data_IF_650241644083
#
_entry.id   IF_650241644083
#
_cell.length_a   1.000
_cell.length_b   1.000
_cell.length_c   1.000
_cell.angle_alpha   90.00
_cell.angle_beta   90.00
_cell.angle_gamma   90.00
#
_symmetry.space_group_name_H-M   'P 1'
#
loop_
_entity.id
_entity.type
_entity.pdbx_description
1 polymer ?
#
# COMPACT_ATOMS: atom_id res chain seq x y z
N UNK A 1 15.77 8.32 -9.95
CA UNK A 1 14.48 8.18 -8.60
C UNK A 1 14.83 8.87 -7.24
N UNK A 2 13.78 9.35 -6.55
CA UNK A 2 14.12 10.27 -5.22
C UNK A 2 13.65 9.18 -4.59
N UNK A 3 14.64 9.63 -3.18
CA UNK A 3 14.34 8.89 -1.96
C UNK A 3 13.82 10.19 -1.39
N UNK A 4 12.75 9.82 -0.03
CA UNK A 4 12.51 10.77 0.87
C UNK A 4 12.97 9.67 2.47
N UNK A 5 13.86 10.99 2.95
CA UNK A 5 14.20 10.07 4.24
C UNK A 5 13.37 10.68 6.01
N UNK A 6 12.61 11.70 5.57
CA UNK A 6 11.35 11.77 6.47
C UNK A 6 10.20 11.55 5.73
N UNK A 7 9.93 10.01 5.36
CA UNK A 7 8.61 9.32 5.36
C UNK A 7 8.32 8.42 6.63
N UNK A 8 7.38 8.49 7.13
CA UNK A 8 6.97 7.95 8.36
C UNK A 8 5.21 7.22 8.41
N UNK A 9 5.13 6.07 9.04
CA UNK A 9 3.92 5.66 8.79
C UNK A 9 3.14 6.15 9.44
N UNK A 10 1.46 6.62 8.73
CA UNK A 10 0.49 7.14 9.24
C UNK A 10 0.23 6.82 10.85
N UNK A 11 0.56 5.82 11.21
CA UNK A 11 0.27 5.51 12.66
C UNK A 11 1.33 4.87 13.32
N UNK A 12 1.24 4.73 14.95
CA UNK A 12 1.73 3.83 15.66
C UNK A 12 1.33 2.56 15.58
N UNK A 13 1.02 1.98 14.79
CA UNK A 13 0.52 0.58 14.84
C UNK A 13 1.00 -0.26 14.31
N UNK A 14 0.66 -1.68 13.98
CA UNK A 14 0.64 -2.81 13.08
C UNK A 14 0.00 -2.74 11.94
N UNK A 15 0.48 -4.26 10.99
CA UNK A 15 -0.03 -4.27 9.46
C UNK A 15 -1.32 -3.53 9.40
N UNK A 16 -2.27 -4.19 10.37
CA UNK A 16 -3.65 -4.30 10.12
C UNK A 16 -4.01 -2.77 9.75
N UNK A 17 -3.59 -1.73 11.21
CA UNK A 17 -3.84 -0.95 11.06
C UNK A 17 -3.17 0.01 9.65
N UNK A 18 -2.00 -0.38 9.44
CA UNK A 18 -1.62 0.41 8.67
C UNK A 18 -1.57 0.68 7.06
N UNK A 19 -2.51 -0.90 7.14
CA UNK A 19 -3.08 -1.07 5.42
C UNK A 19 -4.06 -0.15 5.36
N UNK A 20 -5.15 -0.11 6.28
CA UNK A 20 -6.32 0.64 6.16
C UNK A 20 -5.45 2.38 5.81
N UNK A 21 -4.63 2.97 6.21
CA UNK A 21 -4.17 4.07 6.38
C UNK A 21 -3.83 3.75 4.33
N UNK A 22 -2.92 2.95 4.38
CA UNK A 22 -3.10 3.19 2.76
C UNK A 22 -4.12 3.29 1.66
N UNK A 23 -5.11 3.22 1.98
CA UNK A 23 -6.29 2.97 1.14
C UNK A 23 -7.41 4.12 1.78
N UNK A 24 -7.51 4.13 2.80
CA UNK A 24 -8.77 5.13 3.74
C UNK A 24 -8.01 6.07 4.27
N UNK A 25 -6.66 6.37 4.48
CA UNK A 25 -6.37 7.08 5.45
C UNK A 25 -6.57 7.63 6.73
N UNK A 26 -7.05 6.11 7.53
CA UNK A 26 -8.02 6.41 9.19
C UNK A 26 -8.41 4.80 8.89
N UNK A 27 -8.29 3.95 10.06
CA UNK A 27 -8.47 2.78 10.49
C UNK A 27 -9.79 2.44 11.87
N UNK A 28 -10.68 3.85 11.52
CA UNK A 28 -11.99 3.51 12.60
C UNK A 28 -11.22 3.97 13.91
N UNK A 29 -9.79 4.32 14.14
CA UNK A 29 -9.61 4.34 15.90
C UNK A 29 -9.03 2.86 15.87
N UNK A 30 -8.88 1.84 15.55
CA UNK A 30 -8.52 0.44 15.62
C UNK A 30 -6.81 0.20 15.79
N UNK A 31 -6.83 -0.33 16.74
CA UNK A 31 -5.28 -0.84 17.35
C UNK A 31 -5.37 -1.98 17.23
N UNK A 32 -3.53 -2.62 17.25
CA UNK A 32 -3.38 -4.02 16.95
C UNK A 32 -4.04 -5.06 15.85
N UNK A 33 -3.36 -5.91 15.09
CA UNK A 33 -3.96 -6.98 14.56
C UNK A 33 -5.03 -7.52 15.17
N UNK A 34 -6.10 -8.77 14.63
CA UNK A 34 -7.07 -9.20 15.13
C UNK A 34 -6.23 -10.61 15.01
N UNK A 35 -6.44 -11.77 16.27
CA UNK A 35 -5.59 -12.60 15.91
C UNK A 35 -6.81 -13.82 15.04
N UNK A 36 -5.99 -14.04 14.16
CA UNK A 36 -6.22 -14.64 12.69
C UNK A 36 -6.77 -13.92 11.35
N UNK A 37 -7.89 -14.25 10.46
CA UNK A 37 -8.28 -13.75 9.57
C UNK A 37 -8.93 -12.26 9.40
N UNK A 38 -8.31 -11.15 8.53
CA UNK A 38 -8.80 -9.85 9.01
C UNK A 38 -9.89 -9.47 7.88
N UNK A 39 -10.70 -8.91 8.34
CA UNK A 39 -12.23 -8.23 7.70
C UNK A 39 -13.18 -8.54 7.71
N UNK A 40 -13.74 -8.49 6.03
CA UNK A 40 -15.49 -9.23 6.31
C UNK A 40 -15.10 -10.63 5.85
N UNK A 41 -14.70 -11.59 5.56
CA UNK A 41 -14.18 -12.93 5.50
C UNK A 41 -15.26 -13.73 6.83
N UNK A 42 -15.98 -14.55 6.05
CA UNK A 42 -16.88 -15.71 7.27
C UNK A 42 -16.17 -16.50 7.14
N UNK A 43 -15.84 -17.25 8.54
CA UNK A 43 -16.37 -17.22 9.95
C UNK A 43 -15.97 -15.88 10.47
N UNK A 44 -16.31 -14.81 11.18
CA UNK A 44 -15.68 -13.76 11.99
C UNK A 44 -15.66 -14.04 13.43
N UNK A 45 -15.41 -15.43 13.76
CA UNK A 45 -15.45 -15.64 15.01
C UNK A 45 -13.64 -14.94 15.72
N UNK A 46 -14.22 -13.87 16.55
CA UNK A 46 -13.03 -13.40 16.89
C UNK A 46 -12.14 -12.84 16.25
N UNK A 47 -12.57 -12.37 14.97
CA UNK A 47 -12.33 -11.35 14.15
C UNK A 47 -12.17 -9.86 14.85
N UNK A 48 -11.88 -9.28 15.81
CA UNK A 48 -12.42 -8.32 16.41
C UNK A 48 -10.86 -7.89 16.66
N UNK A 49 -11.00 -6.30 16.62
CA UNK A 49 -9.70 -5.81 17.25
C UNK A 49 -10.02 -4.49 18.48
N UNK A 50 -9.17 -4.21 19.06
CA UNK A 50 -9.47 -2.89 20.52
C UNK A 50 -9.27 -1.57 19.12
N UNK A 51 -10.41 -0.83 20.03
CA UNK A 51 -9.60 0.57 19.62
C UNK A 51 -9.29 1.57 20.50
N UNK A 52 -8.43 2.64 19.85
CA UNK A 52 -7.88 3.64 20.31
C UNK A 52 -8.60 4.97 21.35
N UNK A 53 -8.78 5.09 22.32
CA UNK A 53 -9.73 6.82 22.49
C UNK A 53 -9.14 7.74 22.80
N UNK A 54 -9.22 9.46 22.58
CA UNK A 54 -8.49 10.53 22.60
C UNK A 54 -7.76 10.37 23.80
N UNK A 55 -7.88 9.90 24.42
CA UNK A 55 -6.59 9.82 25.78
C UNK A 55 -5.57 8.80 25.52
N UNK A 56 -5.60 8.23 24.40
CA UNK A 56 -4.94 6.75 24.10
C UNK A 56 -4.66 5.67 24.94
N UNK A 57 -6.22 5.83 25.12
CA UNK A 57 -5.79 4.37 26.90
C UNK A 57 -7.02 3.15 25.27
N UNK A 58 -6.71 2.11 25.43
CA UNK A 58 -7.61 1.16 24.97
C UNK A 58 -9.14 1.07 25.36
N UNK A 59 -9.37 1.01 24.19
CA UNK A 59 -11.54 1.44 24.25
C UNK A 59 -12.04 -0.36 23.93
N UNK A 60 -13.11 0.23 23.17
CA UNK A 60 -14.52 -1.08 23.03
C UNK A 60 -13.27 -2.29 22.14
N UNK A 61 -13.64 -3.12 21.77
CA UNK A 61 -13.36 -3.82 20.47
C UNK A 61 -13.94 -3.60 19.64
N UNK A 62 -13.88 -3.88 18.41
CA UNK A 62 -14.79 -3.95 17.51
C UNK A 62 -14.96 -4.52 15.91
N UNK A 63 -15.29 -4.93 15.24
CA UNK A 63 -15.07 -5.81 14.24
C UNK A 63 -14.40 -5.80 13.38
N UNK A 64 -13.44 -6.24 12.30
CA UNK A 64 -12.30 -5.80 11.54
C UNK A 64 -13.18 -5.78 10.25
N UNK A 65 -14.25 -5.70 10.33
CA UNK A 65 -15.12 -5.39 8.94
C UNK A 65 -15.58 -3.98 9.11
N UNK A 66 -14.87 -3.18 8.06
CA UNK A 66 -15.57 -1.83 8.65
C UNK A 66 -15.82 -0.47 7.83
N UNK A 67 -16.32 0.37 7.74
CA UNK A 67 -17.41 1.24 7.21
C UNK A 67 -16.38 2.46 6.86
N UNK A 68 -15.44 2.21 6.25
CA UNK A 68 -14.68 3.66 6.03
C UNK A 68 -15.22 4.03 4.65
N UNK A 69 -14.76 5.14 4.24
CA UNK A 69 -14.31 5.63 3.17
C UNK A 69 -12.82 5.66 2.58
N UNK A 70 -12.73 5.36 1.09
CA UNK A 70 -11.63 5.16 0.57
C UNK A 70 -11.17 5.22 -0.77
N UNK A 71 -9.99 5.57 -1.10
CA UNK A 71 -10.05 5.59 -2.73
C UNK A 71 -10.38 5.22 -3.82
N UNK A 72 -10.98 4.33 -2.92
CA UNK A 72 -11.30 3.25 -4.71
C UNK A 72 -13.12 3.52 -4.63
N UNK A 73 -13.75 4.06 -3.49
CA UNK A 73 -15.12 4.51 -3.01
C UNK A 73 -15.08 5.90 -4.34
N UNK A 74 -14.07 7.50 -3.44
CA UNK A 74 -13.92 8.05 -4.35
C UNK A 74 -13.32 8.21 -5.63
N UNK A 75 -12.77 6.83 -6.25
CA UNK A 75 -12.13 6.87 -7.81
C UNK A 75 -13.84 6.09 -8.35
N UNK A 76 -14.18 5.52 -8.01
CA UNK A 76 -15.88 5.13 -8.54
C UNK A 76 -16.89 6.35 -8.82
N UNK A 77 -16.88 6.89 -7.62
CA UNK A 77 -17.43 8.36 -7.80
C UNK A 77 -17.12 9.11 -8.97
N UNK A 78 -16.20 9.39 -9.03
CA UNK A 78 -15.52 10.47 -9.85
C UNK A 78 -14.98 9.76 -11.61
N UNK A 79 -15.79 8.35 -11.39
CA UNK A 79 -15.11 7.38 -12.75
C UNK A 79 -13.65 7.51 -13.03
N UNK A 80 -12.73 7.26 -11.81
CA UNK A 80 -11.41 7.24 -12.30
C UNK A 80 -11.23 5.61 -11.82
N UNK A 81 -10.79 4.75 -12.96
CA UNK A 81 -10.55 3.43 -13.22
C UNK A 81 -9.28 2.85 -11.72
N UNK A 82 -9.54 2.09 -11.10
CA UNK A 82 -9.05 1.32 -9.83
C UNK A 82 -8.79 -0.12 -9.94
N UNK A 83 -7.24 -0.34 -9.41
CA UNK A 83 -7.27 -1.92 -9.04
C UNK A 83 -6.46 -2.10 -7.76
N UNK A 84 -7.01 -3.25 -7.23
CA UNK A 84 -5.61 -3.55 -6.19
C UNK A 84 -5.46 -5.04 -6.34
N UNK A 85 -3.83 -5.33 -6.54
CA UNK A 85 -3.72 -6.76 -6.31
C UNK A 85 -2.93 -7.28 -5.11
N UNK A 86 -3.61 -8.22 -4.99
CA UNK A 86 -2.70 -8.99 -3.54
C UNK A 86 -2.84 -10.37 -3.86
N UNK A 87 -1.86 -11.49 -3.14
CA UNK A 87 -2.82 -12.81 -2.56
C UNK A 87 -3.50 -12.74 -2.67
N UNK A 88 -4.55 -14.31 -2.78
CA UNK A 88 -5.92 -14.66 -2.16
C UNK A 88 -5.85 -14.49 -1.26
N UNK A 89 -7.12 -14.38 -0.43
CA UNK A 89 -7.44 -14.30 1.03
C UNK A 89 -7.23 -14.87 2.12
N UNK A 90 -7.06 -16.29 1.17
CA UNK A 90 -6.98 -17.79 2.19
C UNK A 90 -5.27 -18.21 2.10
N UNK A 91 -4.43 -17.24 1.50
CA UNK A 91 -3.01 -17.00 1.45
C UNK A 91 -2.47 -16.46 2.40
N UNK A 92 -1.43 -16.72 3.22
CA UNK A 92 -0.30 -15.65 3.97
C UNK A 92 -1.03 -14.44 3.63
N UNK A 93 -0.38 -13.79 2.57
CA UNK A 93 0.13 -12.76 2.47
C UNK A 93 -1.65 -11.83 1.82
N UNK A 94 -2.41 -12.76 2.15
CA UNK A 94 -3.57 -12.23 1.95
C UNK A 94 -4.47 -11.42 2.67
N UNK A 95 -3.88 -11.52 3.97
CA UNK A 95 -4.49 -10.82 4.47
C UNK A 95 -3.97 -9.16 4.76
N UNK A 96 -3.12 -9.04 3.78
CA UNK A 96 -2.32 -7.47 3.85
C UNK A 96 -3.33 -6.69 2.29
N UNK A 97 -4.17 -7.52 2.23
CA UNK A 97 -5.44 -7.26 1.08
C UNK A 97 -6.58 -6.55 2.33
N UNK A 98 -6.06 -5.01 2.19
CA UNK A 98 -7.06 -3.71 2.67
C UNK A 98 -8.29 -3.62 2.55
N UNK A 99 -8.68 -3.99 0.99
CA UNK A 99 -9.81 -4.21 0.72
C UNK A 99 -10.87 -5.62 1.61
N UNK A 100 -10.12 -6.26 1.83
CA UNK A 100 -10.72 -6.97 2.79
C UNK A 100 -11.62 -6.60 4.02
N UNK A 101 -11.10 -5.99 4.59
CA UNK A 101 -11.34 -4.92 5.70
C UNK A 101 -12.32 -4.29 5.28
N UNK A 102 -12.62 -3.23 4.35
CA UNK A 102 -14.17 -2.28 3.91
C UNK A 102 -15.40 -3.21 3.23
N UNK A 103 -16.32 -2.80 4.39
CA UNK A 103 -17.64 -3.50 3.49
C UNK A 103 -17.76 -3.22 2.29
N UNK A 104 -18.00 -1.66 1.83
CA UNK A 104 -18.69 -1.37 1.06
C UNK A 104 -18.05 -2.25 -0.55
N UNK A 105 -16.98 -2.55 -0.58
CA UNK A 105 -15.55 -2.85 -1.26
C UNK A 105 -15.88 -4.48 -1.27
N UNK A 106 -15.56 -5.28 -0.23
CA UNK A 106 -15.82 -6.43 -0.25
C UNK A 106 -16.40 -6.84 0.06
N UNK A 107 -17.98 -6.54 -0.03
CA UNK A 107 -19.36 -7.23 -0.13
C UNK A 107 -20.20 -6.56 -1.74
N UNK A 108 -19.55 -5.63 -2.30
CA UNK A 108 -19.61 -4.97 -3.29
C UNK A 108 -19.20 -5.76 -4.82
N UNK A 109 -19.61 -5.20 -5.54
CA UNK A 109 -19.54 -6.07 -6.91
C UNK A 109 -17.57 -5.57 -7.41
N UNK A 110 -17.07 -4.17 -6.57
CA UNK A 110 -15.64 -4.03 -6.92
C UNK A 110 -14.89 -5.11 -6.23
N UNK A 111 -15.04 -6.06 -5.28
CA UNK A 111 -14.53 -6.56 -4.58
C UNK A 111 -14.17 -8.01 -5.79
N UNK A 112 -15.20 -8.40 -7.26
CA UNK A 112 -14.79 -9.69 -8.13
C UNK A 112 -13.95 -8.50 -9.01
N UNK A 113 -14.10 -7.77 -9.23
CA UNK A 113 -13.91 -6.92 -10.68
C UNK A 113 -12.70 -6.31 -10.51
N UNK A 114 -12.36 -5.35 -9.43
CA UNK A 114 -11.25 -4.73 -9.07
C UNK A 114 -9.96 -5.17 -7.68
N UNK A 115 -10.23 -5.95 -7.41
CA UNK A 115 -9.61 -6.12 -6.58
C UNK A 115 -8.88 -8.25 -7.01
N UNK A 116 -7.88 -7.90 -7.41
CA UNK A 116 -7.86 -8.88 -8.17
C UNK A 116 -5.98 -9.93 -7.70
N UNK A 117 -6.26 -11.33 -7.63
CA UNK A 117 -5.50 -12.34 -7.16
C UNK A 117 -5.24 -12.98 -8.47
N UNK A 118 -3.97 -13.39 -8.19
CA UNK A 118 -2.88 -13.10 -8.10
C UNK A 118 -2.34 -12.24 -7.83
N UNK A 119 -1.50 -11.86 -7.12
CA UNK A 119 -0.53 -10.37 -7.27
C UNK A 119 0.36 -10.03 -8.67
N UNK A 120 0.65 -11.33 -9.05
CA UNK A 120 1.84 -11.16 -10.59
C UNK A 120 0.64 -11.08 -11.80
N UNK A 121 -0.84 -11.05 -11.29
CA UNK A 121 -1.42 -10.87 -12.38
C UNK A 121 -1.22 -9.29 -13.02
N UNK A 122 -1.15 -8.53 -12.37
CA UNK A 122 -0.08 -6.93 -12.66
C UNK A 122 0.65 -6.84 -13.66
N UNK A 123 1.88 -8.09 -13.70
CA UNK A 123 2.37 -8.15 -14.78
C UNK A 123 2.22 -8.74 -15.81
N UNK A 124 0.46 -9.40 -16.44
CA UNK A 124 -0.20 -9.49 -17.34
C UNK A 124 -0.41 -8.53 -17.58
N UNK A 125 -1.27 -7.90 -17.39
CA UNK A 125 -2.01 -6.78 -17.67
C UNK A 125 -1.45 -5.51 -17.82
N UNK A 126 -0.56 -5.26 -17.75
CA UNK A 126 0.83 -4.48 -18.02
C UNK A 126 1.13 -4.74 -19.70
N UNK A 127 1.24 -6.11 -19.71
CA UNK A 127 1.42 -6.72 -20.60
C UNK A 127 0.53 -6.92 -21.90
N UNK A 128 -0.47 -6.29 -21.25
CA UNK A 128 -1.88 -6.74 -22.22
C UNK A 128 -2.73 -5.38 -22.26
N UNK A 129 -1.30 -4.20 -21.91
CA UNK A 129 -1.77 -2.69 -22.11
C UNK A 129 -3.52 -2.56 -21.41
N UNK A 130 -3.59 -3.06 -19.99
CA UNK A 130 -4.33 -2.52 -19.20
C UNK A 130 -4.12 -2.37 -17.47
N UNK A 131 -3.84 -1.34 -17.54
CA UNK A 131 -3.32 -0.40 -16.45
C UNK A 131 -4.29 0.46 -15.93
N UNK A 132 -4.85 0.10 -14.99
CA UNK A 132 -5.92 1.13 -14.28
C UNK A 132 -5.15 2.45 -13.61
N UNK A 133 -5.79 3.95 -13.58
CA UNK A 133 -5.48 4.65 -13.06
C UNK A 133 -4.81 4.89 -11.39
N UNK A 134 -5.31 4.15 -11.10
CA UNK A 134 -4.87 3.74 -9.70
C UNK A 134 -4.88 2.61 -9.12
N UNK A 135 -3.63 2.26 -8.71
CA UNK A 135 -3.26 0.97 -8.79
C UNK A 135 -2.15 0.21 -7.24
N UNK A 136 -2.62 -0.49 -6.64
CA UNK A 136 -1.94 -1.22 -5.50
C UNK A 136 -1.73 -2.26 -5.55
N UNK A 137 -0.40 -3.19 -5.13
CA UNK A 137 0.20 -4.11 -5.21
C UNK A 137 0.64 -4.28 -3.66
N UNK A 138 -0.11 -5.21 -2.97
CA UNK A 138 0.67 -6.05 -2.20
C UNK A 138 1.44 -7.15 -2.11
N UNK A 139 2.29 -7.23 -1.88
CA UNK A 139 3.12 -8.37 -2.59
C UNK A 139 2.94 -9.37 -1.22
N UNK A 140 2.89 -11.13 -1.99
CA UNK A 140 3.31 -11.82 -1.08
C UNK A 140 3.68 -11.74 0.03
N UNK A 141 4.01 -12.90 0.73
CA UNK A 141 4.76 -13.14 1.90
C UNK A 141 6.13 -13.15 2.18
N UNK A 142 6.17 -14.12 1.00
CA UNK A 142 7.81 -14.18 0.73
C UNK A 142 8.11 -13.06 -0.22
N UNK A 143 7.75 -11.99 -0.60
CA UNK A 143 8.32 -10.66 -1.18
C UNK A 143 8.17 -9.92 -0.60
N UNK A 144 7.50 -10.07 0.86
CA UNK A 144 7.18 -8.11 1.46
C UNK A 144 8.21 -8.00 2.65
N UNK A 145 9.49 -8.59 2.13
CA UNK A 145 10.14 -7.89 3.60
C UNK A 145 9.40 -7.86 4.81
N UNK A 146 8.37 -7.94 4.85
CA UNK A 146 8.27 -8.52 6.90
C UNK A 146 9.22 -8.52 7.59
N UNK A 147 9.40 -7.90 8.47
CA UNK A 147 10.44 -8.45 10.05
C UNK A 147 10.60 -9.75 10.17
N UNK A 148 11.65 -10.52 10.41
CA UNK A 148 11.63 -11.89 10.19
C UNK A 148 12.28 -12.47 9.19
N UNK A 149 11.54 -12.28 8.04
CA UNK A 149 12.05 -12.75 6.76
C UNK A 149 13.64 -13.01 7.08
N UNK A 150 14.38 -14.02 6.58
CA UNK A 150 15.89 -14.88 6.78
C UNK A 150 16.16 -14.16 5.21
N UNK A 151 14.89 -14.13 4.00
CA UNK A 151 15.42 -14.13 3.13
C UNK A 151 14.12 -13.04 2.34
N UNK A 152 14.33 -12.55 1.92
CA UNK A 152 12.68 -11.87 0.65
C UNK A 152 12.96 -11.97 -1.19
N UNK A 153 12.02 -12.24 -1.26
CA UNK A 153 12.14 -11.92 -3.18
C UNK A 153 11.85 -10.69 -3.43
N UNK A 154 11.65 -9.77 -2.27
CA UNK A 154 10.61 -8.27 -2.40
C UNK A 154 11.66 -8.03 -3.46
N UNK A 155 12.96 -7.71 -3.43
CA UNK A 155 13.93 -6.77 -4.12
C UNK A 155 13.42 -7.10 -5.72
N UNK A 156 13.56 -8.40 -5.82
CA UNK A 156 13.70 -8.91 -7.18
C UNK A 156 11.97 -8.97 -8.11
N UNK A 157 11.08 -8.85 -6.83
CA UNK A 157 9.22 -8.33 -6.98
C UNK A 157 9.18 -6.90 -7.43
N UNK A 158 9.65 -6.12 -6.62
CA UNK A 158 9.60 -4.65 -6.79
C UNK A 158 10.12 -4.27 -8.35
N UNK A 159 11.59 -5.17 -8.51
CA UNK A 159 11.94 -4.65 -9.86
C UNK A 159 11.37 -5.08 -10.98
N UNK A 160 10.78 -6.50 -11.04
CA UNK A 160 10.22 -6.69 -12.17
C UNK A 160 8.70 -6.06 -12.02
N UNK A 161 8.40 -5.60 -11.41
CA UNK A 161 6.78 -4.58 -11.60
C UNK A 161 6.99 -2.91 -11.85
N UNK A 162 8.43 -2.67 -11.68
CA UNK A 162 8.85 -1.37 -12.12
C UNK A 162 9.57 -1.47 -13.77
N UNK A 163 9.90 -2.71 -13.75
CA UNK A 163 10.24 -3.09 -15.11
C UNK A 163 9.24 -3.24 -15.96
N UNK A 164 7.77 -3.69 -15.89
CA UNK A 164 7.03 -4.02 -16.62
C UNK A 164 6.77 -2.37 -16.84
N UNK A 165 6.41 -1.51 -16.15
CA UNK A 165 5.99 -0.16 -16.21
C UNK A 165 6.95 0.64 -17.01
N UNK A 166 8.33 0.58 -16.60
CA UNK A 166 9.31 1.11 -17.45
C UNK A 166 9.40 0.93 -19.02
N UNK A 167 9.03 -0.10 -19.14
CA UNK A 167 8.86 -0.96 -20.24
C UNK A 167 8.20 -0.92 -21.49
N UNK A 168 6.57 -0.40 -20.47
CA UNK A 168 5.39 -0.58 -21.04
C UNK A 168 4.76 1.19 -21.92
N UNK A 169 3.96 1.47 -22.57
CA UNK A 169 3.41 2.72 -22.87
C UNK A 169 3.49 3.76 -21.51
N UNK A 170 2.89 3.09 -20.54
CA UNK A 170 2.53 3.88 -19.08
C UNK A 170 3.69 4.67 -18.62
N UNK A 171 5.31 4.44 -18.89
CA UNK A 171 5.88 4.29 -18.53
C UNK A 171 6.09 6.45 -18.57
N UNK A 172 5.22 6.80 -19.28
CA UNK A 172 5.47 8.75 -19.95
C UNK A 172 4.54 8.82 -18.74
N UNK A 173 3.65 8.44 -17.92
CA UNK A 173 2.33 8.93 -17.18
C UNK A 173 2.16 8.77 -16.02
N UNK A 174 3.16 7.26 -15.61
CA UNK A 174 3.30 7.19 -14.15
C UNK A 174 3.90 7.74 -13.59
N UNK A 175 3.72 7.61 -11.76
CA UNK A 175 4.43 7.78 -10.82
C UNK A 175 4.41 6.88 -9.94
N UNK A 176 5.00 5.96 -9.53
CA UNK A 176 5.19 4.62 -8.78
C UNK A 176 5.93 4.61 -7.51
N UNK A 177 5.48 4.64 -6.50
CA UNK A 177 5.55 4.98 -4.87
C UNK A 177 5.60 3.40 -4.12
N UNK A 178 6.87 2.88 -3.92
CA UNK A 178 7.68 1.69 -3.10
C UNK A 178 7.83 2.01 -1.93
N UNK A 179 6.65 2.05 -0.86
CA UNK A 179 6.41 2.29 0.71
C UNK A 179 6.11 0.71 1.34
N UNK A 180 6.70 0.74 2.14
CA UNK A 180 6.35 -0.19 3.74
C UNK A 180 5.12 0.63 4.30
N UNK A 181 4.67 -0.30 4.77
CA UNK A 181 3.52 -0.07 5.61
C UNK A 181 3.35 -0.03 6.62
N UNK A 182 4.24 -0.54 7.41
CA UNK A 182 5.00 0.43 9.08
C UNK A 182 6.26 0.01 9.04
N UNK A 183 6.72 0.37 10.12
CA UNK A 183 8.63 -0.20 10.60
C UNK A 183 9.38 -1.03 10.55
N UNK A 184 8.20 -2.51 10.79
CA UNK A 184 8.73 -3.60 10.74
C UNK A 184 9.27 -4.36 12.20
N UNK A 185 8.71 -3.29 13.58
CA UNK A 185 9.55 -3.92 14.24
C UNK A 185 10.71 -3.37 14.84
N UNK A 186 11.44 -2.51 13.55
CA UNK A 186 12.42 -2.17 13.88
C UNK A 186 12.46 -0.85 14.14
N UNK A 187 14.19 -0.41 15.30
CA UNK A 187 14.39 0.51 15.82
C UNK A 187 14.87 1.30 15.38
N UNK A 188 13.96 3.17 15.22
CA UNK A 188 14.91 3.98 14.59
C UNK A 188 15.13 4.99 15.20
N UNK A 189 16.29 6.07 15.78
CA UNK A 189 16.66 6.86 16.39
C UNK A 189 15.74 8.06 16.25
N UNK A 190 14.88 8.35 15.07
CA UNK A 190 14.43 9.74 15.00
C UNK A 190 12.84 9.64 15.64
N UNK A 191 12.47 10.23 16.67
CA UNK A 191 11.25 10.39 17.05
C UNK A 191 9.87 10.23 16.30
N UNK A 192 9.07 9.31 16.40
CA UNK A 192 8.28 10.06 15.04
C UNK A 192 7.51 11.45 15.44
N UNK A 193 7.30 11.94 14.88
CA UNK A 193 6.15 13.70 15.11
C UNK A 193 4.66 12.82 15.46
N UNK A 194 4.18 13.74 16.43
CA UNK A 194 3.11 13.40 16.69
C UNK A 194 1.62 14.55 16.42
N UNK A 195 0.95 14.00 15.72
CA UNK A 195 -0.12 14.75 14.60
C UNK A 195 -0.73 14.80 15.07
N UNK A 196 -1.62 13.59 15.74
CA UNK A 196 -3.05 13.24 16.82
C UNK A 196 -2.65 12.29 17.43
N UNK A 197 -4.16 11.60 17.86
CA UNK A 197 -3.96 10.51 18.59
C UNK A 197 -3.71 9.38 18.50
N UNK A 198 -3.57 9.63 17.30
CA UNK A 198 -2.61 7.83 16.31
C UNK A 198 -1.39 8.52 16.32
N UNK A 199 -0.82 9.41 16.63
CA UNK A 199 0.33 9.71 16.05
C UNK A 199 0.72 9.49 14.82
N UNK A 200 2.33 9.47 14.42
CA UNK A 200 2.85 8.85 13.55
C UNK A 200 3.85 7.91 14.32
N UNK A 201 4.13 6.43 13.51
CA UNK A 201 4.85 5.46 13.45
C UNK A 201 6.21 6.14 13.07
N UNK A 202 7.49 4.90 13.54
CA UNK A 202 8.67 5.45 12.77
C UNK A 202 8.54 5.48 11.26
N UNK A 203 9.92 5.63 11.01
CA UNK A 203 10.41 6.20 9.53
C UNK A 203 10.22 4.76 8.72
N UNK A 204 9.80 5.22 7.67
CA UNK A 204 9.57 3.90 6.79
C UNK A 204 9.99 4.69 5.39
N UNK A 205 10.67 3.55 4.37
CA UNK A 205 11.25 3.88 3.19
C UNK A 205 10.07 4.30 2.18
N UNK A 206 10.35 5.45 1.86
CA UNK A 206 9.46 5.65 0.67
C UNK A 206 10.51 6.18 -0.78
N UNK A 207 10.34 5.59 -1.88
CA UNK A 207 11.12 5.68 -2.87
C UNK A 207 10.01 5.93 -3.85
N UNK A 208 10.55 7.08 -4.62
CA UNK A 208 9.61 7.90 -6.40
C UNK A 208 10.08 7.65 -7.11
N UNK A 209 9.41 6.86 -7.92
CA UNK A 209 10.04 6.21 -9.29
C UNK A 209 9.24 6.62 -10.34
N UNK A 210 9.41 7.42 -11.41
CA UNK A 210 8.79 8.31 -12.37
C UNK A 210 9.58 8.92 -13.75
N UNK A 211 9.35 9.04 -14.79
CA UNK A 211 10.12 10.02 -15.45
C UNK A 211 10.41 11.32 -15.30
N UNK A 212 9.46 11.24 -14.38
CA UNK A 212 9.86 13.07 -13.88
C UNK A 212 10.20 13.10 -12.22
N UNK A 213 10.15 12.15 -11.81
CA UNK A 213 10.94 12.23 -10.93
C UNK A 213 12.28 12.27 -10.48
N UNK A 214 12.86 13.07 -9.61
CA UNK A 214 14.22 13.70 -9.48
C UNK A 214 15.02 12.94 -9.56
N UNK A 215 16.10 12.97 -10.03
CA UNK A 215 17.06 11.61 -10.44
C UNK A 215 18.46 12.04 -9.19
N UNK A 216 18.92 10.95 -8.37
CA UNK A 216 19.19 10.94 -7.60
C UNK A 216 19.22 12.03 -6.06
N UNK A 217 18.17 12.20 -6.07
CA UNK A 217 17.79 13.00 -4.73
C UNK A 217 17.25 12.36 -3.77
N UNK A 218 18.10 13.25 -2.71
CA UNK A 218 16.83 12.66 -1.50
C UNK A 218 15.99 14.12 -1.00
N UNK A 219 14.83 13.79 -0.80
CA UNK A 219 14.15 14.73 -0.06
C UNK A 219 13.95 14.48 1.37
N UNK A 220 13.39 15.84 2.05
CA UNK A 220 13.78 16.15 3.86
C UNK A 220 12.69 16.65 4.47
N UNK A 221 11.39 16.56 3.04
CA UNK A 221 9.87 16.50 3.79
C UNK A 221 9.59 15.47 4.53
N UNK A 222 8.47 16.48 5.41
CA UNK A 222 8.34 15.38 6.17
C UNK A 222 7.04 14.76 5.49
N UNK A 223 6.94 13.21 5.15
CA UNK A 223 5.82 12.28 4.32
C UNK A 223 4.99 11.53 5.46
N UNK A 224 4.20 11.21 5.16
CA UNK A 224 3.47 9.80 5.77
C UNK A 224 3.18 9.06 4.73
N UNK A 225 2.17 7.75 5.19
CA UNK A 225 1.87 6.83 4.57
C UNK A 225 0.69 7.49 3.43
N UNK A 226 -0.42 8.69 4.32
CA UNK A 226 -1.28 9.09 3.54
C UNK A 226 -0.69 10.65 2.41
N UNK A 227 0.26 10.63 2.71
CA UNK A 227 1.18 11.42 1.58
C UNK A 227 1.08 11.17 0.16
N UNK A 228 0.82 9.33 0.08
CA UNK A 228 0.62 8.90 -1.51
C UNK A 228 -1.08 9.23 -1.64
N UNK A 229 -1.78 8.64 -1.07
CA UNK A 229 -3.22 9.26 -1.24
C UNK A 229 -3.32 10.85 -1.45
N UNK A 230 -2.56 11.87 -0.60
CA UNK A 230 -2.65 13.18 -1.32
C UNK A 230 -2.12 13.45 -2.70
N UNK A 231 -1.19 12.69 -3.06
CA UNK A 231 -0.80 12.90 -4.45
C UNK A 231 -1.90 12.28 -5.19
N UNK A 232 -2.58 11.40 -5.00
CA UNK A 232 -3.83 10.40 -5.85
C UNK A 232 -4.61 11.55 -5.84
N UNK A 233 -5.23 12.05 -4.61
CA UNK A 233 -6.57 12.99 -4.72
C UNK A 233 -5.97 14.37 -5.49
N UNK A 234 -5.09 14.72 -5.14
CA UNK A 234 -4.78 16.01 -5.87
C UNK A 234 -4.55 15.97 -8.04
N UNK A 235 -4.26 14.67 -7.48
CA UNK A 235 -3.65 14.63 -9.07
C UNK A 235 -5.25 14.06 -9.98
N UNK A 236 -6.48 13.40 -9.49
CA UNK A 236 -7.43 13.10 -9.92
C UNK A 236 -8.35 14.35 -9.51
N UNK A 237 -8.17 15.11 -8.72
CA UNK A 237 -9.05 15.86 -8.35
C UNK A 237 -10.30 15.78 -6.97
N UNK A 238 -9.93 14.43 -6.17
CA UNK A 238 -10.58 13.67 -5.17
C UNK A 238 -10.81 14.66 -4.35
N UNK A 239 -11.84 14.43 -3.20
CA UNK A 239 -11.52 15.28 -1.70
C UNK A 239 -11.12 14.26 -0.66
N UNK A 240 -10.04 15.06 0.37
CA UNK A 240 -9.38 14.17 1.42
C UNK A 240 -10.36 13.48 2.09
N UNK A 241 -10.02 12.14 2.41
CA UNK A 241 -10.82 11.12 2.69
C UNK A 241 -10.84 11.54 4.48
N UNK A 242 -10.27 11.63 5.52
CA UNK A 242 -9.43 12.08 6.75
C UNK A 242 -8.98 12.70 6.93
N UNK A 243 -8.04 13.08 8.11
CA UNK A 243 -7.92 14.11 8.69
C UNK A 243 -5.71 13.92 8.19
N UNK A 244 -5.94 12.82 8.39
CA UNK A 244 -3.98 12.75 7.83
C UNK A 244 -3.77 13.05 6.44
N UNK A 245 -4.57 12.64 5.40
CA UNK A 245 -4.31 12.90 4.20
C UNK A 245 -4.37 14.03 3.88
N UNK A 246 -5.68 14.86 4.45
CA UNK A 246 -5.99 16.19 4.27
C UNK A 246 -4.64 17.41 4.81
N UNK A 247 -3.62 16.93 5.87
CA UNK A 247 -2.45 17.47 6.48
C UNK A 247 -1.52 17.36 5.61
N UNK A 248 -1.26 15.68 5.07
CA UNK A 248 -0.35 15.25 4.43
C UNK A 248 0.63 16.64 3.19
N UNK A 249 1.66 16.10 3.31
CA UNK A 249 2.62 16.59 2.77
C UNK A 249 2.52 15.80 1.28
N UNK A 250 2.21 16.84 -0.13
CA UNK A 250 1.72 16.36 -1.21
C UNK A 250 3.54 15.80 -2.35
N UNK A 251 3.64 15.24 -2.34
CA UNK A 251 5.19 14.75 -3.06
C UNK A 251 5.11 15.62 -4.58
N UNK A 252 4.07 15.81 -4.75
CA UNK A 252 3.64 16.25 -6.71
C UNK A 252 4.05 18.03 -6.43
N UNK A 253 4.76 18.49 -5.44
CA UNK A 253 4.72 20.24 -5.40
C UNK A 253 6.19 20.09 -4.48
N UNK A 254 6.38 18.69 -4.41
CA UNK A 254 8.10 19.00 -3.73
C UNK A 254 9.15 18.81 -4.55
N UNK A 255 10.23 19.57 -5.43
CA UNK A 255 11.38 20.13 -6.02
C UNK A 255 12.16 19.19 -6.26
N UNK A 256 12.33 18.40 -4.76
CA UNK A 256 13.44 17.16 -4.91
C UNK A 256 12.71 15.96 -5.29
N UNK A 257 11.32 15.46 -5.09
CA UNK A 257 10.56 14.50 -5.60
C UNK A 257 10.29 14.48 -6.85
N UNK A 258 9.85 15.78 -7.54
CA UNK A 258 9.67 16.00 -8.56
C UNK A 258 10.12 17.21 -9.48
N UNK A 259 10.45 16.49 -10.97
CA UNK A 259 10.49 18.09 -12.08
C UNK A 259 10.17 17.75 -12.99
N UNK A 260 8.62 18.36 -13.13
CA UNK A 260 7.55 18.33 -14.62
C UNK A 260 8.55 19.38 -15.33
N UNK A 261 9.45 19.94 -15.21
CA UNK A 261 10.08 21.03 -16.12
C UNK A 261 11.34 20.05 -17.20
N UNK A 262 11.53 18.84 -17.10
CA UNK A 262 12.56 18.39 -17.20
C UNK A 262 11.75 17.50 -18.89
N UNK A 263 12.45 16.93 -19.64
CA UNK A 263 11.91 15.95 -20.31
C UNK A 263 11.74 14.59 -19.77
N UNK A 264 10.55 13.66 -19.97
CA UNK A 264 10.31 12.69 -19.26
C UNK A 264 11.55 11.54 -19.59
N UNK A 265 12.37 11.23 -19.00
CA UNK A 265 13.40 10.19 -19.09
C UNK A 265 13.24 9.10 -19.49
N UNK A 266 14.00 8.75 -19.84
CA UNK A 266 14.12 7.22 -20.76
C UNK A 266 14.26 5.91 -19.88
N UNK A 267 13.61 4.90 -19.54
CA UNK A 267 13.34 4.00 -18.37
C UNK A 267 14.68 3.47 -18.66
N UNK A 268 15.45 2.31 -17.76
CA UNK A 268 16.71 2.05 -17.51
C UNK A 268 16.23 0.96 -16.73
N UNK A 269 16.44 -0.20 -17.21
CA UNK A 269 16.13 -1.93 -16.29
C UNK A 269 16.41 -1.94 -15.48
N UNK A 270 15.61 -1.87 -14.48
CA UNK A 270 16.70 -3.02 -12.84
C UNK A 270 16.94 -4.05 -13.01
N UNK A 271 18.19 -4.72 -12.42
CA UNK A 271 19.10 -5.66 -12.02
C UNK A 271 17.99 -7.00 -11.09
N UNK A 272 17.67 -7.73 -11.62
CA UNK A 272 17.37 -8.39 -10.87
C UNK A 272 15.48 -9.27 -10.84
N UNK A 273 15.10 -7.82 -11.99
CA UNK A 273 13.57 -8.36 -12.02
C UNK A 273 13.80 -9.77 -12.51
N UNK A 274 12.18 -10.23 -12.27
CA UNK A 274 11.99 -11.62 -13.26
C UNK A 274 11.06 -11.38 -14.07
N UNK A 275 10.69 -12.00 -14.90
CA UNK A 275 9.07 -12.03 -16.00
C UNK A 275 8.32 -12.75 -15.38
N UNK A 276 6.79 -11.90 -16.02
CA UNK A 276 5.81 -12.94 -15.22
C UNK A 276 5.12 -14.12 -15.00
N UNK A 277 6.44 -14.86 -16.16
CA UNK A 277 5.68 -16.70 -15.97
C UNK A 277 6.61 -17.25 -14.78
N UNK A 278 7.32 -16.67 -13.97
CA UNK A 278 8.72 -16.95 -13.09
C UNK A 278 7.47 -16.50 -11.50
N UNK A 279 6.84 -15.46 -11.81
CA UNK A 279 5.88 -15.20 -10.16
C UNK A 279 4.87 -15.85 -10.54
N UNK A 280 4.46 -16.26 -11.71
CA UNK A 280 2.84 -16.78 -11.53
C UNK A 280 3.19 -18.51 -11.33
N UNK A 281 4.73 -19.04 -11.71
CA UNK A 281 5.34 -20.52 -11.27
C UNK A 281 5.38 -20.17 -9.59
N UNK A 282 6.04 -19.53 -9.17
CA UNK A 282 5.97 -19.18 -7.88
C UNK A 282 4.53 -19.37 -6.38
N UNK A 283 3.71 -18.40 -7.41
CA UNK A 283 2.30 -18.24 -6.37
C UNK A 283 1.44 -19.56 -6.55
N UNK A 284 1.61 -20.46 -7.77
CA UNK A 284 0.85 -21.91 -7.96
C UNK A 284 1.75 -22.48 -6.86
N UNK A 285 2.96 -22.87 -7.14
CA UNK A 285 3.62 -23.43 -6.31
C UNK A 285 3.26 -23.48 -4.81
N UNK A 286 2.90 -22.49 -3.98
CA UNK A 286 2.52 -21.96 -2.79
C UNK A 286 0.95 -21.86 -2.32
N UNK A 287 0.60 -21.80 -3.63
CA UNK A 287 -1.02 -21.84 -3.35
C UNK A 287 -1.30 -22.95 -2.22
N UNK A 288 -2.44 -23.40 -1.86
CA UNK A 288 -2.91 -24.19 -0.58
C UNK A 288 -1.68 -25.04 0.11
N UNK A 289 -0.70 -24.15 0.09
CA UNK A 289 0.95 -24.80 1.55
C UNK A 289 0.84 -24.55 2.76
N UNK A 290 0.15 -23.19 2.91
CA UNK A 290 0.41 -22.20 3.92
C UNK A 290 -1.16 -22.08 4.47
N UNK A 291 -1.14 -22.54 6.52
CA UNK A 291 -2.14 -22.12 7.10
C UNK A 291 -1.86 -20.67 7.94
N UNK A 292 -2.73 -20.14 7.74
CA UNK A 292 -2.93 -18.62 8.79
C UNK A 292 -2.87 -18.57 10.07
N UNK A 293 -1.41 -18.24 10.47
CA UNK A 293 -1.13 -17.96 11.59
C UNK A 293 -1.12 -16.23 11.75
N UNK A 294 -1.99 -15.89 12.60
CA UNK A 294 -1.83 -15.00 12.97
C UNK A 294 -0.51 -13.60 13.04
N UNK A 295 -0.78 -12.87 12.26
CA UNK A 295 0.23 -11.77 12.42
C UNK A 295 0.56 -11.29 13.43
N UNK A 296 1.39 -11.14 14.47
CA UNK A 296 1.54 -10.97 16.03
C UNK A 296 3.30 -10.15 15.47
#
# INVERSE_FOLDING_TARGET
YALADEAFASNLDASFVAHQYVVAAYADRTVNGPAGPWGCEPPQRGNTTATLTKLRTIGKRVKTCLDLASIATEADAAGVSWRFYAEGINDFGGIWSSYQAERKIYQGPDWKTDVISPASQFLSDVGSEELANITWITPTYANSDHGGLQSSGGPAWVASLVDAIGASKFWKTTAIFIIWDDWGGWFDPVPPPYEDYDGLGFRIPLIIVSPYARKGSVTHVQYETSSVLRFIEDNFGLAPLAASDARANDPAVDPNAFDYHQAPRKFRKIAGGKPAAYWRTLERARAGRVRIIGDD
#
